data_IF_165052487572
#
_entry.id   IF_165052487572
#
_cell.length_a   1.000
_cell.length_b   1.000
_cell.length_c   1.000
_cell.angle_alpha   90.00
_cell.angle_beta   90.00
_cell.angle_gamma   90.00
#
_symmetry.space_group_name_H-M   'P 1'
#
loop_
_entity.id
_entity.type
_entity.pdbx_description
1 polymer ?
#
# COMPACT_ATOMS: atom_id res chain seq x y z
N UNK A 1 27.19 -4.77 -17.92
CA UNK A 1 25.77 -5.36 -18.80
C UNK A 1 24.57 -4.71 -18.96
N UNK A 2 24.21 -3.99 -17.73
CA UNK A 2 22.86 -2.91 -18.18
C UNK A 2 23.44 -1.45 -18.57
N UNK A 3 24.25 -1.38 -17.74
CA UNK A 3 24.85 -0.23 -18.29
C UNK A 3 25.57 0.25 -19.84
N UNK A 4 25.97 -1.00 -19.96
CA UNK A 4 26.54 -1.48 -21.44
C UNK A 4 25.24 -1.22 -22.40
N UNK A 5 23.90 -1.48 -21.89
CA UNK A 5 22.99 -1.75 -22.73
C UNK A 5 22.24 -0.28 -22.67
N UNK A 6 22.87 0.77 -22.27
CA UNK A 6 21.91 1.86 -22.20
C UNK A 6 20.61 1.93 -20.74
N UNK A 7 20.78 0.63 -20.22
CA UNK A 7 19.70 0.83 -19.17
C UNK A 7 20.08 1.91 -17.55
N UNK A 8 19.43 3.14 -18.09
CA UNK A 8 19.40 3.70 -16.66
C UNK A 8 18.95 3.09 -15.18
N UNK A 9 18.07 2.09 -15.14
CA UNK A 9 18.01 1.32 -13.34
C UNK A 9 17.72 0.13 -13.99
N UNK A 10 18.30 -0.61 -12.82
CA UNK A 10 18.29 -2.30 -12.68
C UNK A 10 17.32 -2.50 -11.42
N UNK A 11 16.30 -3.84 -11.44
CA UNK A 11 15.64 -4.26 -10.29
C UNK A 11 16.17 -5.36 -10.33
N UNK A 12 16.66 -5.18 -8.76
CA UNK A 12 17.23 -6.83 -8.56
C UNK A 12 16.02 -7.82 -8.12
N UNK A 13 16.93 -8.64 -7.59
CA UNK A 13 16.20 -10.23 -7.46
C UNK A 13 15.61 -9.89 -6.08
N UNK A 14 14.80 -10.31 -5.75
CA UNK A 14 14.29 -10.78 -3.85
C UNK A 14 14.89 -11.35 -3.25
N UNK A 15 15.70 -12.42 -3.92
CA UNK A 15 16.41 -13.24 -3.34
C UNK A 15 18.02 -12.95 -2.55
N UNK A 16 18.39 -11.43 -2.66
CA UNK A 16 19.55 -11.13 -2.59
C UNK A 16 19.75 -10.34 -1.09
N UNK A 17 20.55 -10.68 -0.11
CA UNK A 17 21.02 -9.78 1.14
C UNK A 17 21.47 -8.60 1.17
N UNK A 18 20.80 -8.00 2.00
CA UNK A 18 21.64 -6.06 2.34
C UNK A 18 23.17 -6.29 1.91
N UNK A 19 23.90 -6.96 2.39
CA UNK A 19 25.08 -6.98 1.91
C UNK A 19 25.71 -7.25 0.43
N UNK A 20 24.46 -7.94 -0.14
CA UNK A 20 24.82 -8.19 -1.93
C UNK A 20 24.56 -7.12 -2.72
N UNK A 21 23.32 -6.75 -2.03
CA UNK A 21 22.68 -5.52 -2.67
C UNK A 21 23.80 -4.21 -2.22
N UNK A 22 24.42 -3.89 -1.19
CA UNK A 22 25.44 -3.12 -1.18
C UNK A 22 26.86 -3.42 -2.00
N UNK A 23 26.99 -4.57 -2.02
CA UNK A 23 28.37 -4.80 -3.04
C UNK A 23 28.09 -4.46 -4.89
N UNK A 24 26.68 -4.65 -5.21
CA UNK A 24 26.79 -4.33 -6.10
C UNK A 24 26.44 -2.74 -6.31
N UNK A 25 25.46 -2.22 -5.74
CA UNK A 25 25.40 -0.69 -5.74
C UNK A 25 26.96 0.14 -5.61
N UNK A 26 27.65 -0.65 -5.04
CA UNK A 26 28.93 0.18 -4.77
C UNK A 26 29.92 -0.43 -6.33
N UNK A 27 29.43 -1.30 -7.03
CA UNK A 27 29.90 -1.74 -8.06
C UNK A 27 29.68 -1.24 -9.72
N UNK A 28 28.62 0.12 -9.59
CA UNK A 28 27.97 -0.18 -10.64
C UNK A 28 27.16 1.38 -10.21
N UNK A 29 27.14 2.40 -11.66
CA UNK A 29 26.88 3.53 -11.84
C UNK A 29 25.44 3.60 -12.34
N UNK A 30 24.64 2.48 -12.52
CA UNK A 30 23.36 2.00 -12.88
C UNK A 30 22.40 2.10 -11.64
N UNK A 31 21.39 2.58 -11.67
CA UNK A 31 20.63 3.11 -10.62
C UNK A 31 20.19 1.16 -9.91
N UNK A 32 19.79 1.54 -8.70
CA UNK A 32 19.37 0.28 -8.24
C UNK A 32 18.02 0.32 -7.80
N UNK A 33 16.98 -0.42 -8.19
CA UNK A 33 15.91 -0.76 -7.52
C UNK A 33 15.96 -2.30 -6.59
N UNK A 34 15.45 -1.73 -5.46
CA UNK A 34 14.85 -2.92 -4.96
C UNK A 34 13.38 -3.04 -4.01
N UNK A 35 12.69 -4.13 -4.38
CA UNK A 35 11.58 -4.27 -3.62
C UNK A 35 11.25 -4.03 -2.13
N UNK A 36 10.52 -3.31 -1.82
CA UNK A 36 10.08 -3.35 -0.18
C UNK A 36 9.36 -3.11 0.25
N UNK A 37 8.00 -3.70 0.12
CA UNK A 37 7.24 -3.96 0.47
C UNK A 37 6.20 -4.48 -0.98
N UNK A 38 5.55 -5.54 -0.54
CA UNK A 38 3.60 -6.55 -0.47
C UNK A 38 4.43 -7.49 -1.49
N UNK A 39 3.57 -8.34 -1.94
CA UNK A 39 3.48 -9.75 -2.07
C UNK A 39 5.08 -10.28 -2.59
N UNK A 40 5.44 -11.30 -2.15
CA UNK A 40 6.70 -12.04 -2.49
C UNK A 40 6.43 -13.06 -3.45
N UNK A 41 6.93 -13.86 -3.94
CA UNK A 41 7.22 -14.88 -5.03
C UNK A 41 7.82 -15.97 -3.99
N UNK A 42 6.96 -17.41 -4.17
CA UNK A 42 7.36 -18.71 -3.61
C UNK A 42 8.92 -19.08 -4.69
N UNK A 43 9.03 -18.73 -5.64
CA UNK A 43 10.23 -19.15 -6.32
C UNK A 43 10.96 -17.96 -7.00
N UNK A 44 12.05 -18.57 -7.19
CA UNK A 44 13.40 -17.83 -7.69
C UNK A 44 12.52 -16.73 -8.55
N UNK A 45 12.90 -15.25 -8.70
CA UNK A 45 12.81 -14.37 -9.70
C UNK A 45 13.00 -14.50 -11.01
N UNK A 46 11.80 -14.68 -11.83
CA UNK A 46 11.58 -14.42 -13.11
C UNK A 46 11.87 -15.87 -13.76
N UNK A 47 12.00 -17.10 -12.38
CA UNK A 47 11.96 -18.52 -13.02
C UNK A 47 10.83 -18.95 -12.99
N UNK A 48 9.59 -18.45 -12.20
CA UNK A 48 8.24 -19.72 -12.33
C UNK A 48 7.56 -20.00 -13.45
N UNK A 49 7.47 -20.85 -14.23
CA UNK A 49 6.40 -21.41 -14.46
C UNK A 49 5.13 -21.76 -14.35
N UNK A 50 4.82 -22.02 -13.15
CA UNK A 50 3.57 -22.53 -12.57
C UNK A 50 2.60 -22.39 -12.99
N UNK A 51 2.14 -20.83 -13.31
CA UNK A 51 0.91 -20.06 -13.70
C UNK A 51 1.12 -20.44 -15.20
N UNK A 52 1.96 -20.26 -16.01
CA UNK A 52 1.99 -20.93 -16.99
C UNK A 52 1.70 -21.66 -17.36
N UNK A 53 1.84 -23.46 -17.16
CA UNK A 53 1.77 -24.62 -17.38
C UNK A 53 0.67 -24.98 -16.66
N UNK A 54 -0.17 -24.52 -15.54
CA UNK A 54 -1.48 -25.01 -14.93
C UNK A 54 -2.42 -24.26 -15.99
N UNK A 55 -2.41 -22.48 -16.38
CA UNK A 55 -3.14 -21.60 -16.80
C UNK A 55 -3.31 -21.14 -17.78
N UNK A 56 -1.98 -21.65 -18.76
CA UNK A 56 -1.25 -20.11 -19.98
C UNK A 56 -0.97 -18.89 -19.80
N UNK A 57 -0.82 -18.59 -18.57
CA UNK A 57 -1.33 -17.14 -17.78
C UNK A 57 0.58 -17.25 -17.31
N UNK A 58 1.81 -16.16 -17.91
CA UNK A 58 2.76 -16.12 -17.58
C UNK A 58 3.57 -15.06 -16.33
N UNK A 59 3.68 -15.62 -15.78
CA UNK A 59 3.84 -14.78 -14.23
C UNK A 59 5.53 -13.61 -14.75
N UNK A 60 6.26 -13.99 -15.74
CA UNK A 60 7.23 -13.04 -16.38
C UNK A 60 6.66 -11.95 -17.48
N UNK A 61 5.72 -12.35 -17.57
CA UNK A 61 4.18 -11.17 -18.59
C UNK A 61 3.66 -10.58 -18.19
N UNK A 62 3.76 -10.66 -16.39
CA UNK A 62 2.64 -9.70 -15.62
C UNK A 62 1.46 -10.47 -15.22
N UNK A 63 1.48 -11.95 -15.81
CA UNK A 63 -0.07 -12.37 -15.95
C UNK A 63 -0.41 -13.45 -14.90
N UNK A 64 0.52 -13.62 -13.65
CA UNK A 64 0.33 -14.64 -12.81
C UNK A 64 -0.91 -15.07 -11.82
N UNK A 65 -1.49 -16.36 -12.21
CA UNK A 65 -2.75 -16.14 -11.58
C UNK A 65 -2.54 -16.86 -10.30
N UNK A 66 -1.38 -16.56 -9.61
CA UNK A 66 -1.05 -17.19 -8.81
C UNK A 66 -1.61 -18.32 -7.44
N UNK A 67 -0.82 -19.94 -8.68
CA UNK A 67 -1.01 -20.96 -8.35
C UNK A 67 -0.93 -21.29 -7.02
N UNK A 68 0.34 -20.47 -6.57
CA UNK A 68 1.39 -20.61 -5.41
C UNK A 68 0.31 -20.65 -4.19
N UNK A 69 -0.80 -19.59 -4.39
CA UNK A 69 -1.61 -18.70 -3.13
C UNK A 69 -2.81 -20.62 -2.91
N UNK A 70 -3.07 -21.12 -4.07
CA UNK A 70 -4.28 -22.33 -3.27
C UNK A 70 -3.71 -23.53 -2.62
N UNK A 71 -4.42 -23.95 -1.61
CA UNK A 71 -4.35 -25.36 -1.09
C UNK A 71 -3.68 -26.15 -1.63
N UNK A 72 -2.63 -26.98 -0.78
CA UNK A 72 -1.71 -27.97 -1.16
C UNK A 72 -1.56 -29.08 -0.36
N UNK A 73 -1.11 -30.01 -0.58
CA UNK A 73 -0.51 -31.46 0.22
C UNK A 73 0.19 -32.09 -0.07
N UNK A 74 1.66 -32.20 0.73
CA UNK A 74 2.59 -32.84 0.18
C UNK A 74 2.47 -34.62 0.73
N UNK A 75 2.49 -35.15 -0.55
CA UNK A 75 2.20 -36.66 -0.70
C UNK A 75 3.22 -37.69 -0.71
N UNK A 76 3.40 -38.94 -0.59
CA UNK A 76 4.43 -40.18 -0.72
C UNK A 76 4.06 -40.49 -2.13
N UNK A 77 4.47 -41.45 -2.63
CA UNK A 77 4.27 -42.08 -3.40
C UNK A 77 2.64 -42.94 -3.38
N UNK A 78 2.14 -43.12 -2.39
CA UNK A 78 1.39 -44.13 -2.07
C UNK A 78 0.29 -42.52 -2.01
N UNK A 79 0.31 -41.20 -1.76
CA UNK A 79 -0.62 -40.62 -1.75
C UNK A 79 -1.23 -40.16 -0.20
N UNK A 80 -0.33 -40.65 0.89
CA UNK A 80 -0.34 -40.61 2.17
C UNK A 80 0.35 -38.94 2.30
N UNK A 81 -0.76 -38.36 3.18
CA UNK A 81 -0.61 -37.15 3.72
C UNK A 81 0.78 -36.79 4.24
N UNK A 82 1.50 -36.19 3.81
CA UNK A 82 3.06 -36.32 4.34
C UNK A 82 3.09 -35.73 6.28
N UNK A 83 2.37 -34.67 5.90
CA UNK A 83 1.91 -33.17 6.88
C UNK A 83 0.61 -34.20 8.13
N UNK A 84 0.16 -34.26 7.80
CA UNK A 84 -0.78 -34.76 8.97
C UNK A 84 -0.36 -35.16 9.89
N UNK A 85 -1.37 -34.56 11.07
CA UNK A 85 -0.56 -34.25 12.17
C UNK A 85 0.31 -33.47 12.58
N UNK A 86 0.77 -32.80 11.60
CA UNK A 86 1.90 -31.30 12.22
C UNK A 86 0.66 -30.07 11.66
N UNK A 87 1.04 -29.31 12.84
CA UNK A 87 1.10 -27.67 12.61
C UNK A 87 1.04 -27.01 11.28
N UNK A 88 1.65 -27.89 10.30
CA UNK A 88 1.15 -27.26 8.87
C UNK A 88 0.11 -26.94 8.25
N UNK A 89 -0.20 -25.13 8.01
CA UNK A 89 -1.37 -24.97 6.98
C UNK A 89 -1.52 -25.85 5.49
N UNK A 90 -2.43 -25.28 5.27
CA UNK A 90 -3.05 -25.92 3.89
C UNK A 90 -2.05 -24.88 2.19
N UNK A 91 -1.96 -23.84 2.97
CA UNK A 91 -0.87 -22.73 1.77
C UNK A 91 0.15 -23.55 1.92
N UNK A 92 0.89 -24.14 1.51
CA UNK A 92 2.09 -24.54 2.00
C UNK A 92 3.41 -24.07 1.18
N UNK A 93 2.58 -23.55 -0.41
CA UNK A 93 3.78 -22.47 -1.46
C UNK A 93 3.01 -20.91 -0.94
N UNK A 94 2.86 -20.22 0.07
CA UNK A 94 2.07 -19.17 -0.19
C UNK A 94 2.86 -18.09 1.01
N UNK A 95 3.65 -17.62 0.13
CA UNK A 95 4.65 -16.68 0.97
C UNK A 95 4.12 -15.61 1.87
N UNK A 96 4.73 -15.21 3.02
CA UNK A 96 4.62 -13.71 3.59
C UNK A 96 4.55 -12.63 2.82
N UNK A 97 4.18 -11.74 3.01
CA UNK A 97 4.17 -10.23 2.15
C UNK A 97 6.05 -9.67 2.71
N UNK A 98 6.73 -8.79 2.31
CA UNK A 98 7.72 -8.14 2.25
C UNK A 98 7.27 -7.24 3.17
N UNK A 99 8.29 -6.54 3.90
CA UNK A 99 7.45 -5.18 4.74
C UNK A 99 9.79 -4.96 5.64
N UNK A 100 9.98 -4.50 5.11
CA UNK A 100 11.34 -3.55 4.64
C UNK A 100 11.31 -2.57 5.84
N UNK A 101 10.06 -1.66 7.10
CA UNK A 101 10.08 -0.48 7.52
C UNK A 101 11.40 -0.46 8.61
N UNK A 102 11.54 -1.47 9.20
CA UNK A 102 12.52 -1.13 10.82
C UNK A 102 14.10 -1.47 9.62
N UNK A 103 13.80 -1.83 8.82
CA UNK A 103 15.24 -2.13 8.18
C UNK A 103 15.76 -1.13 6.36
N UNK A 104 14.84 -0.34 6.58
CA UNK A 104 14.85 0.93 5.60
C UNK A 104 16.56 1.52 5.75
N UNK A 105 16.63 2.43 6.70
CA UNK A 105 17.88 2.68 7.25
C UNK A 105 19.44 1.68 6.34
N UNK A 106 19.22 0.76 6.19
CA UNK A 106 20.29 -0.13 5.88
C UNK A 106 20.36 -0.54 4.13
N UNK A 107 18.75 -0.10 3.89
CA UNK A 107 18.82 0.02 2.33
C UNK A 107 19.10 1.40 1.61
N UNK A 108 19.06 2.67 2.57
CA UNK A 108 19.28 3.46 1.65
C UNK A 108 20.83 3.44 2.13
N UNK A 109 21.58 2.97 2.72
CA UNK A 109 23.18 3.21 3.20
C UNK A 109 23.56 2.29 2.57
N UNK A 110 23.15 0.89 1.55
CA UNK A 110 23.36 0.11 0.80
C UNK A 110 23.96 0.85 -0.32
N UNK A 111 22.98 2.27 -0.75
CA UNK A 111 23.39 2.61 -2.13
C UNK A 111 21.69 3.01 -3.09
N UNK A 112 20.84 1.84 -2.23
CA UNK A 112 19.62 1.89 -2.85
C UNK A 112 19.23 3.52 -3.47
N UNK A 113 18.78 3.27 -4.84
CA UNK A 113 18.21 4.91 -5.12
C UNK A 113 16.60 5.01 -5.40
N UNK A 114 16.19 3.77 -5.67
CA UNK A 114 14.85 3.11 -6.03
C UNK A 114 14.26 2.10 -5.09
N UNK A 115 12.88 2.32 -5.05
CA UNK A 115 12.45 1.76 -3.52
C UNK A 115 10.97 1.17 -4.05
N UNK A 116 10.65 -0.33 -4.90
CA UNK A 116 9.76 -0.64 -4.69
C UNK A 116 8.95 -1.36 -4.12
N UNK A 117 7.09 -1.02 -4.49
CA UNK A 117 6.23 -1.20 -3.43
C UNK A 117 5.08 -2.24 -4.45
N UNK A 118 5.11 -3.54 -4.53
CA UNK A 118 4.26 -4.36 -5.02
C UNK A 118 2.85 -4.26 -4.32
N UNK A 119 1.99 -3.71 -5.68
CA UNK A 119 0.62 -3.35 -5.39
C UNK A 119 -0.10 -3.63 -6.77
N UNK A 120 0.01 -4.52 -7.52
CA UNK A 120 -0.63 -5.20 -8.69
C UNK A 120 -2.14 -6.01 -7.68
N UNK A 121 -3.00 -5.78 -7.85
CA UNK A 121 -4.44 -6.39 -7.54
C UNK A 121 -4.63 -5.84 -6.54
N UNK A 122 -3.86 -4.70 -5.66
CA UNK A 122 -4.36 -3.83 -4.86
C UNK A 122 -5.21 -3.23 -4.77
N UNK A 123 -6.23 -2.60 -4.09
CA UNK A 123 -7.10 -1.23 -4.06
C UNK A 123 -6.20 0.20 -3.83
N UNK A 124 -6.57 0.99 -4.51
CA UNK A 124 -6.01 2.74 -4.49
C UNK A 124 -5.60 2.87 -2.34
N UNK A 125 -6.32 2.61 -1.68
CA UNK A 125 -6.14 2.58 -0.08
C UNK A 125 -4.52 2.04 0.18
N UNK A 126 -4.61 0.90 -0.40
CA UNK A 126 -3.64 0.05 0.40
C UNK A 126 -2.34 0.93 -0.29
N UNK A 127 -2.34 1.02 -1.87
CA UNK A 127 -1.14 2.07 -2.54
C UNK A 127 -0.55 3.62 -1.41
N UNK A 128 -1.57 4.27 -1.13
CA UNK A 128 -2.02 5.28 -0.24
C UNK A 128 -1.25 5.07 0.83
N UNK A 129 -1.74 4.12 1.72
CA UNK A 129 -1.07 4.02 2.68
C UNK A 129 0.24 3.71 2.75
N UNK A 130 0.79 2.60 2.01
CA UNK A 130 1.79 2.31 2.24
C UNK A 130 3.05 3.42 1.53
N UNK A 131 2.41 3.88 0.73
CA UNK A 131 3.44 4.73 -0.20
C UNK A 131 4.17 5.79 0.69
N UNK A 132 2.65 6.06 1.48
CA UNK A 132 2.73 7.82 2.78
C UNK A 132 3.39 6.89 4.06
N UNK A 133 3.68 5.97 4.31
CA UNK A 133 4.37 5.26 5.69
C UNK A 133 5.61 5.12 5.31
N UNK A 134 6.18 4.73 3.89
CA UNK A 134 7.45 4.64 3.71
C UNK A 134 8.02 5.84 3.15
N UNK A 135 7.68 6.57 2.53
CA UNK A 135 7.73 8.04 2.17
C UNK A 135 8.25 9.18 3.60
N UNK A 136 7.10 8.88 4.63
CA UNK A 136 7.68 9.59 5.75
C UNK A 136 8.52 9.18 6.62
N UNK A 137 8.64 7.66 6.38
CA UNK A 137 9.94 6.98 6.73
C UNK A 137 11.59 7.07 6.21
N UNK A 138 11.61 7.78 4.85
CA UNK A 138 12.58 8.07 4.05
C UNK A 138 12.74 9.53 4.49
N UNK A 139 12.01 10.07 4.62
CA UNK A 139 12.47 12.08 4.94
C UNK A 139 12.85 12.02 6.08
N UNK A 140 12.35 11.16 7.21
CA UNK A 140 12.84 11.26 8.75
C UNK A 140 14.07 10.97 8.94
N UNK A 141 14.71 9.42 8.27
CA UNK A 141 15.91 9.04 8.11
C UNK A 141 16.78 10.05 7.47
N UNK A 142 16.44 11.01 6.30
CA UNK A 142 17.54 11.82 5.63
C UNK A 142 17.36 13.36 6.13
N UNK A 143 16.16 13.48 7.07
CA UNK A 143 16.69 14.56 8.24
C UNK A 143 17.50 14.21 9.48
N UNK A 144 18.26 12.65 9.94
CA UNK A 144 19.07 12.37 10.52
C UNK A 144 18.20 11.75 11.60
N UNK A 145 16.87 11.56 11.96
CA UNK A 145 16.35 11.61 12.96
C UNK A 145 15.30 10.05 12.09
N UNK A 146 15.70 8.93 12.03
CA UNK A 146 14.75 7.82 11.82
C UNK A 146 13.84 7.53 12.76
N UNK A 147 12.26 7.81 12.67
CA UNK A 147 11.58 7.65 13.71
C UNK A 147 10.77 6.83 12.63
N UNK A 148 10.00 5.62 12.89
CA UNK A 148 8.30 5.24 11.90
C UNK A 148 7.42 5.16 13.38
N UNK A 149 6.67 6.01 13.33
CA UNK A 149 5.76 5.74 14.56
C UNK A 149 4.87 4.14 14.60
N UNK A 150 4.18 4.01 15.77
CA UNK A 150 3.84 2.41 15.92
C UNK A 150 2.64 2.29 14.91
N UNK A 151 1.98 3.53 14.69
CA UNK A 151 0.85 3.27 14.23
C UNK A 151 1.05 3.37 12.87
N UNK A 152 1.83 3.61 11.81
CA UNK A 152 2.38 3.14 10.81
C UNK A 152 2.92 1.45 10.41
N UNK A 153 2.97 1.06 11.47
CA UNK A 153 2.89 -0.61 11.51
C UNK A 153 1.72 -0.77 11.14
N UNK A 154 0.76 -0.52 12.44
CA UNK A 154 -0.47 -1.03 12.80
C UNK A 154 -1.43 -0.28 11.60
N UNK A 155 -0.74 0.83 10.59
CA UNK A 155 -1.79 0.81 9.49
C UNK A 155 -1.73 -0.27 8.72
N UNK A 156 0.00 0.02 8.02
CA UNK A 156 0.19 -1.50 7.31
C UNK A 156 -0.53 -2.74 7.63
N UNK A 157 -0.47 -3.01 8.61
CA UNK A 157 -0.89 -4.30 9.03
C UNK A 157 -2.39 -4.38 9.01
N UNK A 158 -2.75 -3.02 8.94
CA UNK A 158 -4.02 -3.56 9.22
C UNK A 158 -4.77 -3.11 7.25
N UNK A 159 -4.22 -2.55 6.42
CA UNK A 159 -4.74 -2.13 5.25
C UNK A 159 -4.35 -3.45 4.61
N UNK A 160 -3.86 -4.16 4.51
CA UNK A 160 -3.15 -5.55 4.18
C UNK A 160 -2.56 -6.46 5.12
N UNK A 161 -2.76 -7.84 5.61
CA UNK A 161 -1.99 -8.46 6.77
C UNK A 161 -2.50 -10.10 5.92
N UNK A 162 -1.13 -10.27 5.68
CA UNK A 162 -0.15 -12.41 5.58
C UNK A 162 0.46 -12.49 6.33
N UNK A 163 0.86 -11.89 7.14
CA UNK A 163 1.93 -11.44 8.03
C UNK A 163 3.42 -11.14 7.21
N UNK A 164 4.35 -11.03 7.88
CA UNK A 164 5.39 -9.85 7.12
C UNK A 164 6.28 -10.65 7.74
N UNK A 165 7.38 -10.24 6.50
CA UNK A 165 9.15 -11.11 6.82
C UNK A 165 9.88 -9.77 6.00
N UNK A 166 11.27 -9.80 6.10
CA UNK A 166 12.05 -9.37 5.72
C UNK A 166 12.93 -9.53 4.20
N UNK A 167 12.09 -11.07 4.44
CA UNK A 167 12.94 -12.28 3.37
C UNK A 167 14.07 -12.52 3.15
N UNK A 168 15.02 -12.60 2.37
CA UNK A 168 16.24 -12.99 2.35
C UNK A 168 17.27 -11.56 2.83
N UNK A 169 16.86 -10.57 2.50
CA UNK A 169 17.85 -9.17 2.96
C UNK A 169 18.25 -9.77 4.53
N UNK A 170 18.27 -10.02 5.30
CA UNK A 170 18.67 -10.23 6.77
C UNK A 170 19.09 -11.37 7.03
N UNK A 171 18.34 -12.16 6.52
CA UNK A 171 18.50 -14.56 7.06
C UNK A 171 18.14 -14.87 6.22
N UNK A 172 18.30 -16.12 5.69
CA UNK A 172 17.53 -17.09 4.61
C UNK A 172 16.45 -17.98 5.48
N UNK A 173 15.57 -17.19 5.39
CA UNK A 173 14.36 -16.98 5.96
C UNK A 173 13.49 -18.94 6.48
N UNK A 174 14.00 -19.68 5.33
CA UNK A 174 13.67 -20.94 4.82
C UNK A 174 12.15 -20.91 5.18
N UNK A 175 11.28 -22.30 5.66
CA UNK A 175 9.88 -21.97 6.52
C UNK A 175 9.14 -21.20 7.38
N UNK A 176 9.94 -19.92 7.64
CA UNK A 176 9.34 -18.83 8.09
C UNK A 176 8.74 -17.57 7.46
N UNK A 177 9.36 -18.09 6.09
CA UNK A 177 8.86 -17.15 5.21
C UNK A 177 6.94 -17.35 5.04
N UNK A 178 6.86 -18.96 5.26
CA UNK A 178 5.52 -19.12 4.30
C UNK A 178 4.57 -18.65 5.39
N UNK A 179 3.64 -18.24 4.97
CA UNK A 179 1.87 -17.57 5.54
C UNK A 179 1.07 -19.19 5.08
N UNK A 180 1.36 -19.97 5.51
CA UNK A 180 0.79 -21.64 5.61
C UNK A 180 -0.48 -21.26 6.00
N UNK A 181 -0.92 -20.82 6.64
CA UNK A 181 -2.36 -20.46 7.47
C UNK A 181 -3.39 -19.84 6.14
N UNK A 182 -3.00 -18.91 5.40
CA UNK A 182 -4.11 -17.96 4.97
C UNK A 182 -3.29 -17.49 4.02
N UNK A 183 -3.50 -17.61 2.70
CA UNK A 183 -3.60 -16.81 1.30
C UNK A 183 -3.61 -15.39 1.38
N UNK A 184 -5.25 -14.58 1.64
CA UNK A 184 -5.94 -13.70 1.77
C UNK A 184 -5.47 -12.93 3.14
N UNK A 185 -5.99 -11.69 2.66
CA UNK A 185 -6.36 -10.78 3.78
C UNK A 185 -6.73 -11.59 4.97
N UNK A 186 -5.83 -11.27 6.23
CA UNK A 186 -6.89 -11.79 7.40
C UNK A 186 -7.25 -10.97 8.18
N UNK A 187 -7.16 -9.38 8.27
CA UNK A 187 -7.13 -8.29 9.05
C UNK A 187 -6.14 -8.49 10.45
N UNK A 188 -6.65 -7.39 10.96
CA UNK A 188 -6.27 -7.24 12.28
C UNK A 188 -7.39 -7.68 13.27
N UNK A 189 -6.92 -8.39 14.27
CA UNK A 189 -7.47 -9.13 15.43
C UNK A 189 -7.88 -7.90 16.56
N UNK A 190 -9.52 -7.72 16.64
CA UNK A 190 -9.89 -6.78 17.78
C UNK A 190 -10.64 -6.78 18.67
N UNK A 191 -10.52 -8.55 18.81
CA UNK A 191 -10.89 -8.95 20.10
C UNK A 191 -11.38 -10.25 20.37
N UNK A 192 -12.44 -10.90 20.94
CA UNK A 192 -13.24 -12.02 21.17
C UNK A 192 -14.70 -11.69 21.97
N UNK A 193 -15.41 -12.70 21.16
CA UNK A 193 -16.93 -12.83 21.64
C UNK A 193 -17.09 -13.53 23.41
N UNK A 194 -17.31 -12.50 24.51
CA UNK A 194 -17.66 -12.86 25.44
C UNK A 194 -18.60 -13.19 25.64
N UNK A 195 -19.76 -13.03 25.63
CA UNK A 195 -21.32 -13.17 25.67
C UNK A 195 -21.84 -13.11 24.43
N UNK A 196 -22.72 -13.97 24.06
CA UNK A 196 -23.87 -13.96 23.44
C UNK A 196 -25.45 -13.74 24.22
N UNK A 197 -26.21 -12.28 22.92
CA UNK A 197 -27.57 -12.53 23.91
C UNK A 197 -28.51 -13.70 23.03
N UNK A 198 -29.08 -14.35 23.90
CA UNK A 198 -29.84 -15.49 23.25
C UNK A 198 -31.39 -14.48 22.40
N UNK A 199 -31.50 -15.12 21.37
CA UNK A 199 -33.05 -14.56 20.87
C UNK A 199 -32.47 -12.87 20.20
N UNK A 200 -31.22 -12.52 20.26
CA UNK A 200 -31.25 -11.38 19.64
C UNK A 200 -29.73 -11.74 18.64
N UNK A 201 -29.72 -11.18 17.62
CA UNK A 201 -28.33 -11.59 16.65
C UNK A 201 -27.32 -10.37 17.09
N UNK A 202 -26.88 -10.56 18.49
CA UNK A 202 -26.07 -9.32 19.08
C UNK A 202 -25.14 -10.50 20.05
N UNK A 203 -23.69 -9.53 20.35
CA UNK A 203 -23.09 -11.19 20.95
C UNK A 203 -21.32 -9.17 21.88
N UNK A 204 -21.53 -9.88 22.61
CA UNK A 204 -20.62 -8.48 23.11
C UNK A 204 -19.03 -9.26 23.08
N UNK A 205 -18.11 -8.30 22.66
CA UNK A 205 -16.84 -8.15 22.62
C UNK A 205 -16.06 -7.58 23.19
N UNK A 206 -14.93 -8.47 24.00
CA UNK A 206 -13.71 -7.94 24.71
C UNK A 206 -12.85 -7.36 23.60
N UNK A 207 -12.85 -6.16 23.44
CA UNK A 207 -11.81 -5.45 22.62
C UNK A 207 -10.28 -5.58 23.10
N UNK A 208 -9.66 -5.82 22.32
CA UNK A 208 -8.09 -5.64 22.14
C UNK A 208 -7.04 -4.60 21.51
N UNK A 209 -8.21 -3.61 20.90
CA UNK A 209 -8.12 -2.94 19.91
C UNK A 209 -8.84 -1.90 19.36
N UNK A 210 -8.78 -0.70 19.34
CA UNK A 210 -10.35 0.30 19.06
C UNK A 210 -11.03 -0.60 17.55
N UNK A 211 -12.51 -0.12 18.33
CA UNK A 211 -13.56 -0.39 17.05
C UNK A 211 -14.15 1.03 16.92
N UNK A 212 -14.59 0.82 16.18
CA UNK A 212 -15.57 2.08 15.18
C UNK A 212 -16.66 1.77 14.41
N UNK A 213 -17.89 2.87 14.40
CA UNK A 213 -18.63 2.69 13.62
C UNK A 213 -17.81 2.70 11.92
N UNK A 214 -18.59 1.57 11.16
CA UNK A 214 -18.25 1.44 9.60
C UNK A 214 -17.21 0.65 9.65
N UNK A 215 -16.87 0.21 10.66
CA UNK A 215 -15.60 -1.23 10.87
C UNK A 215 -16.35 -2.33 10.08
N UNK A 216 -15.19 -3.15 8.53
CA UNK A 216 -15.88 -4.85 8.76
C UNK A 216 -14.98 -5.05 9.42
N UNK A 217 -15.87 -6.48 9.64
CA UNK A 217 -15.59 -7.37 10.58
C UNK A 217 -15.67 -8.94 10.36
N UNK A 218 -14.75 -9.72 10.73
CA UNK A 218 -15.07 -11.50 10.72
C UNK A 218 -14.74 -11.99 11.48
N UNK A 219 -15.89 -12.79 11.72
CA UNK A 219 -15.85 -14.27 13.10
C UNK A 219 -15.15 -15.07 12.63
N UNK A 220 -14.27 -15.88 13.01
CA UNK A 220 -13.45 -16.79 12.91
C UNK A 220 -14.10 -17.92 13.75
N UNK A 221 -15.18 -18.76 12.54
CA UNK A 221 -15.94 -19.71 13.86
C UNK A 221 -15.75 -21.33 13.46
N UNK A 222 -15.83 -21.91 14.03
CA UNK A 222 -15.52 -23.60 13.95
C UNK A 222 -15.92 -24.18 13.09
N UNK A 223 -17.22 -23.32 11.98
CA UNK A 223 -18.37 -24.64 11.28
C UNK A 223 -18.44 -23.60 10.17
N UNK A 224 -18.22 -23.45 8.72
CA UNK A 224 -18.01 -22.18 7.71
C UNK A 224 -16.93 -21.65 7.94
N UNK A 225 -15.84 -21.55 8.52
CA UNK A 225 -15.23 -21.14 8.58
C UNK A 225 -14.54 -19.24 9.31
N UNK A 226 -15.62 -18.67 8.09
CA UNK A 226 -15.94 -17.24 8.79
C UNK A 226 -17.39 -16.47 8.11
N UNK A 227 -17.43 -15.59 8.88
CA UNK A 227 -18.56 -14.86 8.76
C UNK A 227 -18.57 -13.40 8.80
N UNK A 228 -19.10 -12.21 8.02
CA UNK A 228 -18.90 -10.91 8.39
C UNK A 228 -19.63 -9.64 8.75
N UNK A 229 -19.48 -9.08 9.07
CA UNK A 229 -20.84 -7.82 9.13
C UNK A 229 -19.97 -7.06 9.05
N UNK A 230 -20.68 -5.68 9.13
CA UNK A 230 -20.40 -4.12 9.28
C UNK A 230 -20.78 -3.68 10.71
N UNK A 231 -19.91 -2.71 11.36
CA UNK A 231 -20.44 -1.99 12.42
C UNK A 231 -21.24 -1.14 12.76
N UNK A 232 -22.48 -1.36 11.88
CA UNK A 232 -23.61 -0.59 12.03
C UNK A 232 -23.92 0.30 13.21
N UNK A 233 -23.84 -0.50 14.26
CA UNK A 233 -24.55 -0.30 15.85
C UNK A 233 -23.07 -0.63 17.04
N UNK A 234 -23.40 0.03 17.77
CA UNK A 234 -22.43 -0.26 18.73
C UNK A 234 -22.79 0.12 20.61
N UNK A 235 -22.78 -0.70 20.83
CA UNK A 235 -23.56 0.18 22.53
C UNK A 235 -21.81 -0.24 23.42
N UNK A 236 -21.94 0.52 24.44
CA UNK A 236 -20.80 0.57 25.71
C UNK A 236 -21.76 0.84 26.86
N UNK A 237 -21.70 -0.17 28.14
CA UNK A 237 -22.78 0.43 29.02
C UNK A 237 -23.95 0.56 28.67
N UNK A 238 -24.50 0.01 27.66
CA UNK A 238 -26.00 0.51 27.28
C UNK A 238 -26.05 1.57 26.53
N UNK A 239 -25.51 2.24 26.19
CA UNK A 239 -25.17 3.77 25.67
C UNK A 239 -24.72 3.46 24.36
N UNK A 240 -25.14 4.38 23.57
CA UNK A 240 -24.68 4.30 21.89
C UNK A 240 -23.16 5.27 21.30
N UNK A 241 -22.37 4.42 21.18
CA UNK A 241 -21.39 4.96 21.16
C UNK A 241 -20.75 4.72 19.32
N UNK A 242 -20.02 6.02 18.38
CA UNK A 242 -19.42 5.74 17.70
C UNK A 242 -18.13 4.94 17.59
N UNK A 243 -17.04 4.96 18.62
CA UNK A 243 -16.16 4.28 18.71
C UNK A 243 -15.57 3.72 20.26
N UNK A 244 -14.90 2.58 19.83
CA UNK A 244 -14.64 2.13 21.96
C UNK A 244 -13.09 1.93 21.45
N UNK A 245 -12.35 1.61 23.01
CA UNK A 245 -11.24 1.88 22.66
C UNK A 245 -10.56 0.70 23.51
N UNK A 246 -9.31 -0.13 23.16
CA UNK A 246 -9.25 -1.60 24.07
C UNK A 246 -9.53 -1.63 25.40
N UNK A 247 -9.39 -2.91 25.82
CA UNK A 247 -9.62 -2.96 26.98
C UNK A 247 -11.30 -2.77 27.23
N UNK A 248 -12.21 -2.40 26.66
CA UNK A 248 -13.26 -2.13 26.74
C UNK A 248 -14.21 -2.79 26.09
N UNK A 249 -15.44 -3.11 26.60
CA UNK A 249 -16.36 -4.07 26.05
C UNK A 249 -17.39 -3.73 25.40
N UNK A 250 -18.16 -4.23 24.14
CA UNK A 250 -19.07 -3.63 23.45
C UNK A 250 -19.93 -4.62 22.92
N UNK A 251 -21.42 -4.01 22.60
CA UNK A 251 -22.46 -4.90 21.92
C UNK A 251 -22.63 -4.36 20.60
N UNK A 252 -22.32 -5.42 19.86
CA UNK A 252 -22.85 -5.19 18.18
C UNK A 252 -23.79 -6.35 17.64
N UNK A 253 -24.55 -6.25 16.66
CA UNK A 253 -25.01 -7.01 15.70
C UNK A 253 -24.22 -7.89 15.44
N UNK A 254 -24.38 -9.87 15.10
CA UNK A 254 -23.73 -10.55 15.15
C UNK A 254 -24.46 -11.21 13.46
N UNK A 255 -23.30 -11.43 12.72
CA UNK A 255 -24.27 -12.74 11.84
C UNK A 255 -24.19 -14.05 12.66
N UNK A 256 -25.37 -15.43 11.91
CA UNK A 256 -25.58 -16.12 12.68
C UNK A 256 -24.18 -17.28 12.36
N UNK A 257 -24.18 -18.20 13.12
CA UNK A 257 -23.23 -19.18 13.59
C UNK A 257 -22.36 -18.13 14.64
N UNK A 258 -22.27 -17.33 14.91
CA UNK A 258 -20.73 -17.22 16.00
C UNK A 258 -20.82 -17.63 17.31
N UNK A 259 -19.90 -17.99 17.93
CA UNK A 259 -20.22 -18.84 19.28
C UNK A 259 -19.38 -17.83 20.08
N UNK A 260 -19.08 -18.58 21.80
CA UNK A 260 -18.27 -17.93 22.42
C UNK A 260 -16.98 -17.78 22.25
N UNK A 261 -16.11 -17.15 22.33
CA UNK A 261 -14.81 -17.32 22.65
C UNK A 261 -14.01 -17.59 20.88
N UNK A 262 -15.22 -16.77 20.18
CA UNK A 262 -14.53 -16.70 18.92
C UNK A 262 -13.69 -15.37 18.06
N UNK A 263 -12.77 -15.58 17.81
CA UNK A 263 -12.28 -14.41 17.15
C UNK A 263 -12.62 -13.60 16.26
N UNK A 264 -12.27 -12.24 16.85
CA UNK A 264 -12.99 -10.87 15.58
C UNK A 264 -11.80 -10.16 15.24
N UNK A 265 -11.96 -10.46 13.90
CA UNK A 265 -10.81 -9.48 13.09
C UNK A 265 -11.48 -8.49 12.42
N UNK A 266 -10.84 -7.35 12.36
CA UNK A 266 -11.23 -6.21 11.65
C UNK A 266 -10.43 -6.35 10.14
N UNK A 267 -11.36 -6.44 9.11
CA UNK A 267 -10.95 -6.44 7.77
C UNK A 267 -10.48 -4.95 6.86
N UNK A 268 -11.47 -4.47 7.30
CA UNK A 268 -11.73 -2.95 7.13
C UNK A 268 -11.98 -1.71 8.08
N UNK A 269 -10.91 -0.95 7.89
CA UNK A 269 -10.75 -0.39 8.97
C UNK A 269 -11.61 1.29 8.31
N UNK A 270 -12.71 2.02 8.69
CA UNK A 270 -12.96 3.06 8.15
C UNK A 270 -12.51 4.27 8.53
N UNK A 271 -11.83 4.61 9.21
CA UNK A 271 -11.05 5.89 9.69
C UNK A 271 -9.80 5.74 8.72
N UNK A 272 -8.87 4.74 8.29
CA UNK A 272 -7.69 4.61 7.63
C UNK A 272 -8.29 4.81 6.58
N UNK A 273 -9.52 3.97 5.49
CA UNK A 273 -9.77 3.78 4.79
C UNK A 273 -10.33 5.59 4.31
N UNK A 274 -10.72 6.57 4.97
CA UNK A 274 -11.13 7.88 5.26
C UNK A 274 -9.84 8.65 4.96
N UNK A 275 -8.44 8.67 5.79
CA UNK A 275 -7.50 8.67 5.88
C UNK A 275 -6.27 8.58 4.16
N UNK A 276 -6.86 7.00 4.00
CA UNK A 276 -6.31 7.22 2.33
C UNK A 276 -6.59 7.83 1.56
N UNK A 277 -8.38 8.38 1.41
CA UNK A 277 -9.27 8.77 0.20
C UNK A 277 -8.56 10.20 0.04
N UNK A 278 -7.50 10.32 1.28
CA UNK A 278 -7.15 12.22 1.16
C UNK A 278 -6.01 12.29 -0.25
N UNK A 279 -5.59 10.96 -0.41
CA UNK A 279 -4.12 10.78 -0.79
C UNK A 279 -4.63 10.50 -2.70
N UNK A 280 -6.16 10.26 -2.82
CA UNK A 280 -6.35 9.92 -4.71
C UNK A 280 -7.91 10.20 -4.33
N UNK A 281 -8.09 10.38 -6.26
CA UNK A 281 -9.34 11.42 -6.21
C UNK A 281 -8.83 13.18 -6.64
N UNK A 282 -9.88 13.22 -6.88
CA UNK A 282 -10.43 14.81 -7.65
C UNK A 282 -9.36 15.99 -6.61
N UNK A 283 -9.77 15.51 -5.22
CA UNK A 283 -9.61 16.71 -4.13
C UNK A 283 -7.75 16.23 -3.70
N UNK A 284 -7.20 15.38 -3.75
CA UNK A 284 -5.87 14.62 -4.01
C UNK A 284 -4.81 15.07 -4.76
N UNK A 285 -4.99 16.39 -5.75
CA UNK A 285 -4.46 16.90 -6.74
C UNK A 285 -3.40 17.65 -6.28
N UNK A 286 -2.42 17.02 -6.57
CA UNK A 286 -1.02 18.11 -6.41
C UNK A 286 -0.98 19.26 -7.25
N UNK A 287 -0.93 20.21 -6.56
CA UNK A 287 -0.76 21.80 -6.64
C UNK A 287 0.48 22.09 -6.95
N UNK A 288 1.26 22.32 -8.39
CA UNK A 288 2.49 22.81 -8.18
C UNK A 288 2.11 24.64 -8.42
N UNK A 289 2.82 25.34 -7.41
CA UNK A 289 2.86 26.65 -7.53
C UNK A 289 3.49 26.80 -8.50
N UNK A 290 3.23 27.87 -9.37
CA UNK A 290 3.88 28.77 -10.64
C UNK A 290 3.71 30.09 -10.41
N UNK A 291 5.62 30.45 -10.99
CA UNK A 291 5.31 32.14 -11.35
C UNK A 291 5.41 32.56 -12.60
N UNK A 292 4.34 33.24 -12.98
CA UNK A 292 3.84 33.34 -14.46
C UNK A 292 4.59 34.96 -14.38
N UNK A 293 5.55 34.97 -15.84
CA UNK A 293 6.14 36.18 -16.34
C UNK A 293 5.17 36.12 -18.20
N UNK A 294 4.70 37.37 -17.91
CA UNK A 294 3.53 38.09 -19.39
C UNK A 294 5.06 39.18 -19.65
N UNK A 295 4.92 39.41 -20.96
CA UNK A 295 5.67 40.36 -21.66
C UNK A 295 4.46 40.68 -23.27
N UNK A 296 4.20 41.70 -23.12
CA UNK A 296 2.95 42.39 -24.44
C UNK A 296 3.53 43.82 -24.53
N UNK A 297 4.78 43.50 -26.03
CA UNK A 297 5.31 44.58 -26.43
C UNK A 297 4.21 45.01 -28.01
N UNK A 298 4.15 46.48 -28.07
CA UNK A 298 3.66 46.37 -29.58
C UNK A 298 4.81 45.85 -30.72
N UNK A 299 3.87 45.64 -31.64
CA UNK A 299 4.83 44.54 -32.68
C UNK A 299 5.21 43.59 -32.43
N UNK A 300 5.22 43.01 -31.19
CA UNK A 300 5.69 42.03 -30.79
C UNK A 300 4.52 40.59 -30.36
N UNK A 301 4.87 39.28 -30.99
CA UNK A 301 3.49 38.74 -29.94
C UNK A 301 3.67 38.27 -28.41
N UNK A 302 2.68 38.31 -27.73
CA UNK A 302 2.20 38.31 -26.70
C UNK A 302 2.90 36.38 -25.78
N UNK A 303 3.60 37.02 -25.16
CA UNK A 303 4.74 35.49 -24.17
C UNK A 303 4.48 35.58 -22.95
N UNK A 304 4.31 33.82 -22.78
CA UNK A 304 3.58 33.67 -21.51
C UNK A 304 5.18 32.99 -20.83
N UNK A 305 5.73 33.34 -20.06
CA UNK A 305 6.95 32.21 -19.10
C UNK A 305 5.98 31.40 -17.86
N UNK A 306 6.13 30.54 -17.83
CA UNK A 306 5.99 29.56 -16.49
C UNK A 306 7.19 29.39 -15.61
N UNK A 307 6.93 29.40 -14.38
CA UNK A 307 8.55 28.72 -13.71
C UNK A 307 7.92 28.28 -12.44
N UNK A 308 8.16 26.87 -12.31
CA UNK A 308 7.70 26.26 -11.03
C UNK A 308 9.19 26.24 -9.80
N UNK A 309 8.78 25.55 -8.54
CA UNK A 309 9.85 26.07 -7.96
C UNK A 309 11.02 25.22 -7.42
N UNK A 310 10.73 24.34 -8.55
CA UNK A 310 12.29 23.13 -9.15
C UNK A 310 12.73 23.80 -10.05
N UNK A 311 12.69 25.17 -10.78
CA UNK A 311 13.16 25.66 -12.23
C UNK A 311 12.64 25.18 -13.03
N UNK A 312 11.94 24.26 -13.32
CA UNK A 312 11.54 24.07 -14.80
C UNK A 312 10.10 25.14 -14.90
N UNK A 313 10.70 25.00 -16.49
CA UNK A 313 10.55 26.37 -17.30
C UNK A 313 9.09 26.04 -18.46
N UNK A 314 7.85 26.61 -18.40
CA UNK A 314 6.79 26.71 -19.61
C UNK A 314 6.84 27.57 -20.47
N UNK A 315 7.24 27.64 -21.92
CA UNK A 315 6.68 29.21 -22.26
C UNK A 315 5.75 28.61 -23.68
N UNK A 316 5.23 30.44 -23.90
CA UNK A 316 4.30 30.09 -24.81
C UNK A 316 4.21 31.57 -25.38
N UNK A 317 4.04 31.66 -26.77
CA UNK A 317 3.64 32.85 -27.24
C UNK A 317 2.32 32.72 -28.33
N UNK A 318 1.44 34.00 -28.32
CA UNK A 318 0.55 34.31 -29.61
C UNK A 318 0.75 34.02 -30.68
N UNK A 319 -0.18 33.75 -31.24
CA UNK A 319 0.12 33.91 -33.48
C UNK A 319 -0.06 34.83 -33.36
N UNK A 320 -0.85 36.47 -33.09
CA UNK A 320 -1.18 37.53 -32.95
C UNK A 320 -0.04 38.62 -32.60
N UNK A 321 0.09 39.55 -33.49
CA UNK A 321 0.96 40.80 -32.83
C UNK A 321 0.23 41.99 -32.18
N UNK A 322 0.42 41.98 -30.91
CA UNK A 322 0.22 43.00 -29.80
C UNK A 322 0.05 44.37 -30.59
N UNK A 323 -0.82 44.85 -30.82
CA UNK A 323 -1.37 46.27 -31.34
C UNK A 323 -2.21 47.37 -30.11
N UNK A 324 -1.92 48.27 -30.30
CA UNK A 324 -2.33 49.10 -29.65
C UNK A 324 -4.20 49.33 -29.11
N UNK A 325 -4.08 49.13 -27.76
CA UNK A 325 -5.99 48.97 -27.46
C UNK A 325 -6.58 49.95 -27.77
N UNK A 326 -7.87 49.64 -28.92
CA UNK A 326 -8.80 50.24 -29.68
C UNK A 326 -10.07 50.67 -28.79
N UNK A 327 -10.21 49.86 -27.66
CA UNK A 327 -11.25 50.60 -25.90
C UNK A 327 -10.90 50.33 -25.01
N UNK A 328 -10.28 49.20 -24.22
CA UNK A 328 -9.39 48.92 -23.24
C UNK A 328 -8.00 48.34 -23.46
N UNK A 329 -7.21 49.34 -22.63
CA UNK A 329 -5.66 48.55 -22.35
C UNK A 329 -5.63 47.22 -21.65
N UNK A 330 -4.84 46.64 -21.82
CA UNK A 330 -4.60 45.54 -21.13
C UNK A 330 -4.27 45.68 -19.58
N UNK A 331 -4.55 45.59 -18.91
CA UNK A 331 -4.15 45.60 -17.02
C UNK A 331 -3.71 44.35 -16.38
N UNK A 332 -2.99 44.43 -15.63
CA UNK A 332 -2.00 43.36 -15.07
C UNK A 332 -3.73 42.43 -14.45
N UNK A 333 -4.65 42.98 -14.00
CA UNK A 333 -5.97 42.14 -13.70
C UNK A 333 -6.75 41.36 -14.54
N UNK A 334 -6.33 41.65 -15.84
CA UNK A 334 -7.01 41.01 -16.77
C UNK A 334 -6.13 39.99 -17.24
N UNK A 335 -5.08 40.50 -17.31
CA UNK A 335 -3.92 39.32 -17.64
C UNK A 335 -4.09 38.31 -16.20
N UNK A 336 -3.60 38.64 -15.29
CA UNK A 336 -3.78 37.89 -14.24
C UNK A 336 -5.12 36.61 -14.27
N UNK A 337 -6.16 37.52 -14.38
CA UNK A 337 -7.66 36.33 -14.53
C UNK A 337 -7.40 35.75 -15.82
N UNK A 338 -6.82 35.83 -16.92
CA UNK A 338 -6.71 35.15 -18.33
C UNK A 338 -5.46 33.44 -17.56
N UNK A 339 -4.77 34.29 -17.04
CA UNK A 339 -3.32 33.15 -16.66
C UNK A 339 -3.61 32.22 -16.01
N UNK A 340 -4.53 32.96 -14.93
CA UNK A 340 -4.79 32.03 -13.67
C UNK A 340 -6.02 30.50 -14.31
N UNK A 341 -6.37 30.79 -15.26
CA UNK A 341 -7.16 29.68 -16.22
C UNK A 341 -6.11 28.63 -16.11
N UNK A 342 -5.56 28.04 -15.41
CA UNK A 342 -5.27 26.67 -15.31
C UNK A 342 -5.67 25.47 -14.81
N UNK A 343 -6.88 25.39 -14.73
CA UNK A 343 -8.26 24.55 -14.51
C UNK A 343 -7.97 23.22 -13.99
N UNK A 344 -7.51 22.60 -15.14
CA UNK A 344 -7.71 21.24 -15.58
C UNK A 344 -6.37 20.50 -15.60
N UNK A 345 -5.08 21.70 -15.27
CA UNK A 345 -4.31 21.23 -15.19
C UNK A 345 -3.48 21.21 -13.54
N UNK A 346 -2.88 20.59 -13.10
CA UNK A 346 -2.01 20.93 -11.60
C UNK A 346 -1.09 22.16 -11.40
N UNK A 347 -1.41 22.75 -12.16
CA UNK A 347 -0.49 23.84 -11.75
C UNK A 347 -1.45 24.64 -11.31
N UNK A 348 -0.99 26.12 -10.83
CA UNK A 348 -1.86 26.71 -9.68
C UNK A 348 -0.93 28.29 -9.88
N UNK A 349 -1.48 29.81 -10.24
CA UNK A 349 -0.19 31.02 -10.11
C UNK A 349 -0.33 31.15 -8.58
#
# INVERSE_FOLDING_TARGET
LCAENGMERAVLARELSIKDIKTICSNTDTEIEVFIHGALCVCYSGQCLMSSLIGGRSGNRGRCAQPCRLPYKLTDKNGRDMLAGTDAGQYLLSPKDLNTLEILPQLIDAGVTSYKIEGRMKRPEYVAVVVDAYRRAIDSYLAGNYNVPQQDFENIEQIFNRDFTTAYMVSRPGRTMMSDRRPNNRGVMVGRVVKLFKGENKAAIKLEKKLSLGDGLEFWVKVGGRVGTTVNKMTQNGQEVTSALPGTQVVIDIPNGVRMNDRVFRTFDAELMAYAGKFYGEKAKRRITVDAVVTAKLGQPLTVLLTDDEGSTGFGETNFITETARKHALDEAAVRKQVDRLGTTEYVL
#
